data_IF_552958488876
#
_entry.id   IF_552958488876
#
_cell.length_a   1.000
_cell.length_b   1.000
_cell.length_c   1.000
_cell.angle_alpha   90.00
_cell.angle_beta   90.00
_cell.angle_gamma   90.00
#
_symmetry.space_group_name_H-M   'P 1'
#
loop_
_entity.id
_entity.type
_entity.pdbx_description
1 polymer ?
#
# COMPACT_ATOMS: atom_id res chain seq x y z
N UNK A 1 -14.03 3.46 14.43
CA UNK A 1 -12.85 3.40 15.26
C UNK A 1 -11.61 4.54 15.23
N UNK A 2 -10.42 4.81 15.86
CA UNK A 2 -9.66 6.12 15.51
C UNK A 2 -8.99 5.38 14.64
N UNK A 3 -8.27 5.48 13.61
CA UNK A 3 -7.88 4.89 12.43
C UNK A 3 -6.49 4.84 13.37
N UNK A 4 -5.76 5.72 14.30
CA UNK A 4 -4.50 5.40 14.85
C UNK A 4 -4.69 3.93 15.82
N UNK A 5 -5.67 4.07 16.64
CA UNK A 5 -5.77 2.32 17.19
C UNK A 5 -6.05 1.19 16.09
N UNK A 6 -6.65 1.50 15.06
CA UNK A 6 -6.35 0.32 13.94
C UNK A 6 -4.96 0.37 13.45
N UNK A 7 -4.43 1.42 12.80
CA UNK A 7 -2.81 1.04 12.47
C UNK A 7 -2.08 0.26 13.92
N UNK A 8 -1.92 0.45 14.75
CA UNK A 8 -1.55 -0.27 16.06
C UNK A 8 -2.07 -1.37 16.10
N UNK A 9 -3.03 -1.91 16.31
CA UNK A 9 -3.24 -3.35 16.23
C UNK A 9 -2.85 -3.67 14.86
N UNK A 10 -3.28 -3.19 13.85
CA UNK A 10 -2.64 -3.73 12.53
C UNK A 10 -1.10 -4.30 12.59
N UNK A 11 0.11 -2.96 13.24
CA UNK A 11 1.34 -3.01 12.90
C UNK A 11 2.06 -4.56 14.08
N UNK A 12 0.90 -4.26 15.18
CA UNK A 12 1.19 -5.40 16.60
C UNK A 12 0.85 -6.64 15.40
N UNK A 13 -0.68 -7.10 15.32
CA UNK A 13 -0.68 -8.35 14.98
C UNK A 13 0.15 -9.06 13.35
N UNK A 14 0.84 -7.51 12.31
CA UNK A 14 1.62 -8.20 12.12
C UNK A 14 2.94 -8.56 12.53
N UNK A 15 2.87 -7.94 13.28
CA UNK A 15 4.29 -8.56 13.94
C UNK A 15 4.10 -9.70 14.71
N UNK A 16 3.37 -10.08 15.31
CA UNK A 16 2.56 -11.00 15.79
C UNK A 16 3.25 -12.44 14.89
N UNK A 17 2.02 -11.75 13.90
CA UNK A 17 1.64 -13.27 12.84
C UNK A 17 3.00 -13.01 11.87
N UNK A 18 4.23 -12.44 11.92
CA UNK A 18 5.20 -12.85 11.06
C UNK A 18 5.52 -13.87 11.03
N UNK A 19 5.68 -14.85 11.65
CA UNK A 19 5.78 -16.62 11.22
C UNK A 19 4.83 -16.91 10.71
N UNK A 20 3.60 -16.83 11.25
CA UNK A 20 2.39 -17.87 10.31
C UNK A 20 2.49 -17.32 8.67
N UNK A 21 1.94 -16.31 9.08
CA UNK A 21 2.16 -14.90 7.51
C UNK A 21 3.27 -15.83 6.61
N UNK A 22 4.63 -16.24 7.13
CA UNK A 22 5.50 -16.74 6.07
C UNK A 22 5.11 -18.23 6.16
N UNK A 23 4.79 -18.93 6.84
CA UNK A 23 4.03 -20.36 6.60
C UNK A 23 3.45 -21.02 6.15
N UNK A 24 2.44 -20.00 6.49
CA UNK A 24 0.92 -20.18 6.23
C UNK A 24 0.09 -19.23 4.89
N UNK A 25 1.23 -18.23 4.16
CA UNK A 25 -0.04 -17.21 3.41
C UNK A 25 -1.20 -17.13 2.70
N UNK A 26 -1.02 -18.22 2.30
CA UNK A 26 -2.64 -18.78 1.51
C UNK A 26 -3.59 -18.84 2.93
N UNK A 27 -3.77 -19.04 4.12
CA UNK A 27 -4.49 -18.92 5.17
C UNK A 27 -5.04 -17.70 5.57
N UNK A 28 -3.69 -16.05 5.39
CA UNK A 28 -4.34 -14.81 4.85
C UNK A 28 -5.08 -14.61 3.95
N UNK A 29 -4.43 -15.10 3.08
CA UNK A 29 -5.29 -14.72 1.48
C UNK A 29 -6.73 -15.44 1.64
N UNK A 30 -7.05 -16.35 2.01
CA UNK A 30 -8.35 -17.14 2.34
C UNK A 30 -9.10 -16.38 3.10
N UNK A 31 -8.30 -15.50 4.40
CA UNK A 31 -9.29 -14.98 5.50
C UNK A 31 -9.78 -13.17 4.81
N UNK A 32 -8.72 -12.98 4.37
CA UNK A 32 -9.14 -11.61 3.48
C UNK A 32 -9.99 -11.52 2.21
N UNK A 33 -10.28 -13.00 1.46
CA UNK A 33 -10.87 -13.11 0.48
C UNK A 33 -12.79 -13.15 1.49
N UNK A 34 -12.73 -14.66 2.24
CA UNK A 34 -14.03 -14.35 3.23
C UNK A 34 -14.47 -12.98 3.66
N UNK A 35 -13.48 -12.15 4.31
CA UNK A 35 -14.14 -10.82 4.63
C UNK A 35 -14.71 -9.74 3.84
N UNK A 36 -14.10 -10.02 2.60
CA UNK A 36 -14.42 -9.29 1.19
C UNK A 36 -15.70 -10.01 0.67
N UNK A 37 -15.86 -11.63 0.56
CA UNK A 37 -16.92 -12.26 0.55
C UNK A 37 -18.41 -11.83 1.63
N UNK A 38 -17.74 -11.72 2.73
CA UNK A 38 -19.01 -11.29 3.68
C UNK A 38 -18.78 -9.95 3.66
N UNK A 39 -18.42 -9.08 3.36
CA UNK A 39 -18.97 -7.79 3.21
C UNK A 39 -19.66 -7.45 1.74
N UNK A 40 -19.38 -8.56 0.97
CA UNK A 40 -20.47 -8.35 -0.23
C UNK A 40 -21.68 -8.89 -0.26
N UNK A 41 -21.37 -9.66 0.64
CA UNK A 41 -22.97 -10.63 0.88
C UNK A 41 -23.63 -9.90 1.96
N UNK A 42 -23.49 -9.16 3.07
CA UNK A 42 -23.71 -8.57 4.47
C UNK A 42 -24.35 -6.80 3.69
N UNK A 43 -24.04 -6.28 2.26
CA UNK A 43 -24.19 -5.22 1.56
C UNK A 43 -25.34 -5.75 0.81
N UNK A 44 -25.53 -6.93 0.29
CA UNK A 44 -26.76 -6.75 -0.33
C UNK A 44 -27.66 -7.87 0.19
N UNK A 45 -27.65 -8.90 1.31
CA UNK A 45 -28.74 -9.37 1.74
C UNK A 45 -28.87 -9.32 3.36
N UNK A 46 -27.97 -7.77 3.79
CA UNK A 46 -28.18 -7.21 5.31
C UNK A 46 -27.61 -8.81 6.48
N UNK A 47 -26.60 -8.15 6.89
CA UNK A 47 -26.30 -8.21 8.13
C UNK A 47 -26.35 -8.03 9.46
N UNK A 48 -26.00 -8.56 10.60
CA UNK A 48 -26.46 -8.33 11.84
C UNK A 48 -25.74 -6.88 12.19
N UNK A 49 -26.19 -5.81 12.95
CA UNK A 49 -25.24 -4.70 12.93
C UNK A 49 -23.80 -4.63 13.78
N UNK A 50 -24.01 -5.72 14.94
CA UNK A 50 -22.09 -6.23 15.53
C UNK A 50 -21.47 -6.08 14.36
N UNK A 51 -21.83 -7.18 13.51
CA UNK A 51 -20.93 -7.51 12.23
C UNK A 51 -20.52 -6.34 10.82
N UNK A 52 -21.81 -5.79 10.70
CA UNK A 52 -22.12 -4.69 10.12
C UNK A 52 -20.73 -3.46 10.45
N UNK A 53 -20.66 -2.64 11.41
CA UNK A 53 -20.04 -1.75 11.59
C UNK A 53 -18.28 -1.89 11.54
N UNK A 54 -17.99 -3.16 12.23
CA UNK A 54 -16.45 -3.57 11.91
C UNK A 54 -16.16 -3.31 10.57
N UNK A 55 -17.11 -4.22 9.81
CA UNK A 55 -17.07 -4.52 8.32
C UNK A 55 -17.18 -3.38 7.46
N UNK A 56 -17.93 -2.79 7.53
CA UNK A 56 -18.18 -1.21 7.11
C UNK A 56 -16.56 -0.77 7.31
N UNK A 57 -16.17 -0.17 8.58
CA UNK A 57 -14.72 0.55 9.33
C UNK A 57 -13.90 -0.21 8.49
N UNK A 58 -13.87 -1.74 8.48
CA UNK A 58 -12.60 -1.56 7.77
C UNK A 58 -12.10 -2.38 6.27
N UNK A 59 -13.45 -2.32 5.76
CA UNK A 59 -13.47 -2.50 4.06
C UNK A 59 -14.08 -1.01 3.56
N UNK A 60 -15.08 -1.20 3.84
CA UNK A 60 -15.77 0.51 3.46
C UNK A 60 -15.40 1.36 3.36
N UNK A 61 -14.29 2.09 4.57
CA UNK A 61 -13.21 2.73 4.32
C UNK A 61 -11.62 2.53 4.13
N UNK A 62 -11.63 1.18 3.74
CA UNK A 62 -10.63 0.56 3.04
C UNK A 62 -9.17 1.03 4.22
N UNK A 63 -9.82 1.48 5.50
CA UNK A 63 -9.01 1.49 6.64
C UNK A 63 -7.70 0.73 7.17
N UNK A 64 -8.04 -0.97 6.86
CA UNK A 64 -7.32 -2.01 6.90
C UNK A 64 -6.34 -2.19 5.94
N UNK A 65 -6.59 -2.07 4.84
CA UNK A 65 -5.88 -1.90 3.40
C UNK A 65 -4.61 -1.23 3.43
N UNK A 66 -5.49 0.45 3.61
CA UNK A 66 -4.34 1.53 3.93
C UNK A 66 -3.23 1.20 5.21
N UNK A 67 -3.64 1.02 6.43
CA UNK A 67 -2.55 0.57 7.39
C UNK A 67 -1.57 -1.02 6.87
N UNK A 68 -1.74 -1.54 6.25
CA UNK A 68 -0.92 -2.80 5.53
C UNK A 68 -0.41 -1.95 4.55
N UNK A 69 -0.61 -1.24 3.88
CA UNK A 69 0.13 -0.73 2.52
C UNK A 69 1.07 0.06 3.75
N UNK A 70 0.49 1.29 4.81
CA UNK A 70 1.05 2.26 5.56
C UNK A 70 2.42 1.35 6.16
N UNK A 71 2.37 0.16 6.48
CA UNK A 71 3.07 -0.72 7.09
C UNK A 71 3.96 -1.26 5.62
N UNK A 72 3.70 -1.74 4.94
CA UNK A 72 4.58 -2.33 4.07
C UNK A 72 5.35 -0.88 3.10
N UNK A 73 4.80 -0.22 3.21
CA UNK A 73 5.79 1.62 2.71
C UNK A 73 6.78 1.97 4.06
N UNK A 74 6.35 2.04 5.24
CA UNK A 74 7.29 1.94 6.19
C UNK A 74 8.55 1.29 6.50
N UNK A 75 8.22 -0.39 5.81
CA UNK A 75 9.24 -1.61 6.38
C UNK A 75 10.24 -1.03 4.77
N UNK A 76 10.15 -0.43 3.97
CA UNK A 76 11.00 0.16 2.87
C UNK A 76 11.83 1.34 3.07
N UNK A 77 11.16 2.08 4.64
CA UNK A 77 12.34 2.92 5.13
C UNK A 77 13.35 2.49 5.90
N UNK A 78 12.98 1.27 6.60
CA UNK A 78 14.00 0.11 7.53
C UNK A 78 15.35 0.69 6.61
N UNK A 79 16.67 0.37 7.22
CA UNK A 79 18.06 0.56 7.06
C UNK A 79 18.29 -1.11 6.54
N UNK A 80 19.19 -0.73 5.91
CA UNK A 80 19.11 -2.74 5.35
C UNK A 80 20.50 -3.58 6.12
N UNK A 81 20.88 -2.81 6.98
CA UNK A 81 21.74 -3.23 8.09
C UNK A 81 20.93 -3.76 9.36
N UNK A 82 19.62 -3.14 9.93
CA UNK A 82 18.23 -3.66 10.87
C UNK A 82 17.87 -5.10 10.59
N UNK A 83 18.62 -6.13 11.18
CA UNK A 83 17.88 -7.68 11.10
C UNK A 83 16.79 -7.41 10.98
N UNK A 84 15.88 -6.38 11.43
CA UNK A 84 14.19 -6.20 11.41
C UNK A 84 13.52 -5.91 9.84
N UNK A 85 14.92 -5.19 9.14
CA UNK A 85 14.44 -5.06 7.46
C UNK A 85 14.74 -6.61 6.59
N UNK A 86 15.64 -7.45 7.22
CA UNK A 86 15.81 -8.75 6.87
C UNK A 86 14.39 -9.87 7.41
N UNK A 87 14.11 -9.56 7.92
CA UNK A 87 12.84 -10.25 8.52
C UNK A 87 11.91 -10.27 8.14
N UNK A 88 11.70 -8.76 7.73
CA UNK A 88 10.08 -8.24 7.29
C UNK A 88 10.30 -8.09 5.52
N UNK A 89 10.97 -7.99 4.96
CA UNK A 89 11.33 -7.91 3.52
C UNK A 89 10.89 -9.29 2.54
N UNK A 90 10.64 -10.35 2.87
CA UNK A 90 9.92 -11.66 2.91
C UNK A 90 8.28 -11.32 3.32
N UNK A 91 7.77 -10.77 4.07
CA UNK A 91 6.53 -10.84 4.49
C UNK A 91 5.99 -9.50 4.08
N UNK A 92 6.53 -8.43 3.41
CA UNK A 92 6.08 -7.39 2.73
C UNK A 92 5.26 -7.78 1.32
N UNK A 93 5.96 -8.85 0.76
CA UNK A 93 4.99 -8.93 -0.55
C UNK A 93 3.61 -9.56 0.03
N UNK A 94 3.37 -10.13 0.91
CA UNK A 94 2.42 -11.14 1.34
C UNK A 94 1.06 -10.39 1.55
N UNK A 95 1.89 -9.35 2.49
CA UNK A 95 1.22 -8.30 3.59
C UNK A 95 0.03 -7.07 2.35
N UNK A 96 1.16 -6.97 1.63
CA UNK A 96 0.53 -6.13 -0.14
C UNK A 96 -0.37 -6.70 -1.03
N UNK A 97 -0.59 -8.13 -0.90
CA UNK A 97 -1.56 -9.35 -1.73
C UNK A 97 -2.81 -8.81 -0.98
N UNK A 98 -2.64 -9.35 0.42
CA UNK A 98 -3.49 -9.42 1.59
C UNK A 98 -4.27 -8.13 0.94
N UNK A 99 -3.58 -6.48 1.27
CA UNK A 99 -3.83 -5.64 1.02
C UNK A 99 -4.64 -5.06 -0.17
N UNK A 100 -4.21 -5.72 -1.40
CA UNK A 100 -4.74 -5.73 -2.90
C UNK A 100 -6.19 -6.66 -2.60
N UNK A 101 -6.51 -7.77 -2.09
CA UNK A 101 -7.61 -8.75 -1.85
C UNK A 101 -8.52 -7.68 -1.27
N UNK A 102 -8.18 -7.31 -0.22
CA UNK A 102 -9.01 -6.61 0.48
C UNK A 102 -9.65 -4.75 -0.02
N UNK A 103 -8.99 -4.60 -0.66
CA UNK A 103 -9.09 -3.15 -1.78
C UNK A 103 -9.94 -3.58 -3.00
N UNK A 104 -9.73 -5.05 -3.06
CA UNK A 104 -10.55 -5.36 -4.35
C UNK A 104 -12.32 -5.74 -3.85
N UNK A 105 -12.54 -6.01 -2.51
CA UNK A 105 -13.93 -6.33 -1.99
C UNK A 105 -14.45 -4.76 -1.66
N UNK A 106 -13.56 -3.34 -1.77
CA UNK A 106 -13.69 -2.16 -1.33
C UNK A 106 -14.42 -1.68 -3.19
N UNK A 107 -13.72 -2.16 -4.22
CA UNK A 107 -14.11 -1.88 -5.14
C UNK A 107 -15.20 -2.50 -5.87
N UNK A 108 -15.43 -3.71 -5.76
CA UNK A 108 -16.45 -4.52 -5.87
C UNK A 108 -17.71 -3.76 -5.53
N UNK A 109 -17.56 -3.12 -4.52
CA UNK A 109 -19.35 -2.97 -3.85
C UNK A 109 -19.23 -1.49 -4.37
N UNK A 110 -18.33 -0.53 -4.33
CA UNK A 110 -18.24 0.85 -4.34
C UNK A 110 -18.40 0.73 -6.03
N UNK A 111 -17.86 -0.12 -7.14
CA UNK A 111 -18.40 0.31 -8.81
C UNK A 111 -19.89 -0.10 -8.73
N UNK A 112 -20.57 -1.50 -8.11
CA UNK A 112 -21.89 -2.09 -8.49
C UNK A 112 -23.30 -0.74 -7.96
N UNK A 113 -22.59 0.37 -6.90
CA UNK A 113 -23.26 1.58 -6.01
C UNK A 113 -22.86 2.67 -7.32
N UNK A 114 -21.85 3.00 -8.02
CA UNK A 114 -21.34 4.04 -8.90
C UNK A 114 -22.03 3.67 -10.20
N UNK A 115 -21.84 2.75 -10.36
CA UNK A 115 -21.66 2.47 -12.10
C UNK A 115 -23.24 2.78 -12.73
N UNK A 116 -24.36 3.13 -11.64
CA UNK A 116 -25.69 2.92 -12.11
C UNK A 116 -26.07 4.60 -12.17
N UNK A 117 -25.27 5.54 -10.98
CA UNK A 117 -25.29 6.85 -11.28
C UNK A 117 -24.11 7.39 -12.16
N UNK A 118 -22.71 6.32 -12.69
CA UNK A 118 -22.27 7.27 -13.83
C UNK A 118 -22.49 7.27 -15.19
N UNK A 119 -23.68 6.03 -15.56
CA UNK A 119 -24.75 5.59 -16.62
C UNK A 119 -25.38 6.55 -16.75
N UNK A 120 -26.21 7.06 -15.34
CA UNK A 120 -27.73 7.62 -15.28
C UNK A 120 -27.62 9.21 -15.41
N UNK A 121 -26.33 9.52 -16.09
CA UNK A 121 -26.35 10.64 -16.13
C UNK A 121 -26.82 12.37 -15.07
N UNK A 122 -26.67 11.81 -14.15
CA UNK A 122 -26.92 12.51 -12.74
C UNK A 122 -25.75 13.09 -12.82
N UNK A 123 -25.92 14.80 -12.49
CA UNK A 123 -24.81 16.29 -12.63
C UNK A 123 -23.94 15.74 -11.09
N UNK A 124 -22.96 15.25 -11.76
CA UNK A 124 -22.34 14.71 -10.84
C UNK A 124 -21.31 15.75 -10.59
N UNK A 125 -21.12 16.11 -9.33
CA UNK A 125 -20.14 17.11 -8.91
C UNK A 125 -18.63 17.00 -9.54
N UNK A 126 -18.13 17.74 -10.20
CA UNK A 126 -16.81 18.01 -10.45
C UNK A 126 -15.47 17.56 -10.03
N UNK A 127 -16.13 17.69 -8.71
CA UNK A 127 -14.75 17.36 -7.22
C UNK A 127 -14.85 15.54 -7.32
N UNK A 128 -16.23 15.14 -7.18
CA UNK A 128 -16.36 13.06 -7.36
C UNK A 128 -16.36 12.89 -8.61
N UNK A 129 -15.81 13.10 -9.64
CA UNK A 129 -15.63 12.95 -11.07
C UNK A 129 -14.07 12.99 -10.77
N UNK A 130 -13.46 13.95 -10.48
CA UNK A 130 -11.98 13.85 -10.59
C UNK A 130 -11.35 12.93 -9.33
N UNK A 131 -12.07 13.01 -8.27
CA UNK A 131 -12.09 11.60 -6.96
C UNK A 131 -11.87 10.57 -7.60
N UNK A 132 -12.69 10.02 -8.49
CA UNK A 132 -13.41 8.90 -9.50
C UNK A 132 -12.28 8.63 -10.36
N UNK A 133 -11.63 9.11 -11.30
CA UNK A 133 -10.41 9.03 -11.50
C UNK A 133 -9.46 9.03 -10.93
N UNK A 134 -9.06 9.45 -10.30
CA UNK A 134 -8.05 8.97 -9.46
C UNK A 134 -7.96 7.97 -8.60
N UNK A 135 -9.29 7.57 -8.43
CA UNK A 135 -9.27 5.87 -7.77
C UNK A 135 -9.28 4.93 -8.70
N UNK A 136 -9.87 5.09 -9.95
CA UNK A 136 -9.23 4.67 -11.21
C UNK A 136 -8.04 4.11 -11.23
N UNK A 137 -7.75 5.29 -11.69
CA UNK A 137 -5.33 5.61 -11.64
C UNK A 137 -5.09 4.70 -10.21
N UNK A 138 -5.51 4.58 -9.15
CA UNK A 138 -5.44 4.28 -8.23
C UNK A 138 -5.54 2.07 -8.17
N UNK A 139 -6.38 1.99 -8.59
CA UNK A 139 -6.77 1.09 -8.84
C UNK A 139 -6.18 -0.08 -9.60
N UNK A 140 -5.68 1.17 -11.05
CA UNK A 140 -4.79 0.05 -12.12
C UNK A 140 -3.63 0.24 -11.69
N UNK A 141 -3.02 1.07 -10.54
CA UNK A 141 -1.35 1.05 -10.25
C UNK A 141 -1.68 -0.18 -8.81
N UNK A 142 -2.38 -0.35 -8.15
CA UNK A 142 -3.13 -1.44 -7.15
C UNK A 142 -2.78 -2.81 -8.27
N UNK A 143 -3.37 -2.97 -8.76
CA UNK A 143 -3.05 -4.23 -9.72
C UNK A 143 -1.89 -4.51 -10.21
N UNK A 144 -1.33 -3.71 -10.56
CA UNK A 144 -0.02 -4.23 -11.40
C UNK A 144 1.27 -3.70 -9.86
N UNK A 145 0.77 -3.50 -8.83
CA UNK A 145 1.23 -3.80 -7.69
C UNK A 145 1.35 -4.80 -7.12
N UNK A 146 0.53 -5.69 -6.87
CA UNK A 146 -0.18 -6.81 -6.69
C UNK A 146 0.33 -8.16 -7.35
N UNK A 147 -0.10 -7.71 -8.89
CA UNK A 147 0.42 -8.98 -10.08
C UNK A 147 2.18 -9.08 -9.54
N UNK A 148 2.64 -7.61 -9.70
CA UNK A 148 4.56 -8.04 -8.96
C UNK A 148 4.21 -8.17 -8.41
N UNK A 149 3.78 -8.18 -6.88
CA UNK A 149 4.24 -8.82 -5.50
C UNK A 149 4.09 -10.15 -5.86
N UNK A 150 3.42 -10.85 -6.72
CA UNK A 150 2.91 -12.42 -6.83
C UNK A 150 4.59 -12.76 -7.12
N UNK A 151 5.17 -14.02 -6.11
CA UNK A 151 6.41 -14.89 -6.02
C UNK A 151 7.00 -15.19 -7.67
N UNK A 152 5.79 -15.84 -8.55
CA UNK A 152 5.45 -16.43 -9.51
C UNK A 152 5.90 -14.96 -10.64
N UNK A 153 5.54 -13.99 -10.42
CA UNK A 153 5.95 -13.03 -11.74
C UNK A 153 7.33 -12.24 -11.28
N UNK A 154 7.27 -12.27 -10.21
CA UNK A 154 8.82 -11.58 -9.79
C UNK A 154 9.71 -12.66 -10.12
N UNK A 155 9.62 -13.98 -9.88
CA UNK A 155 10.85 -14.68 -10.72
C UNK A 155 11.18 -15.00 -11.88
N UNK A 156 9.89 -14.94 -12.88
CA UNK A 156 9.90 -14.15 -14.20
C UNK A 156 10.40 -13.00 -14.75
N UNK A 157 10.46 -12.14 -14.04
CA UNK A 157 10.97 -10.62 -14.30
C UNK A 157 12.76 -10.35 -13.90
N UNK A 158 13.24 -9.45 -14.69
CA UNK A 158 14.67 -8.93 -14.17
C UNK A 158 14.36 -8.03 -12.86
N UNK A 159 15.40 -8.01 -12.48
CA UNK A 159 15.00 -7.08 -11.30
C UNK A 159 15.37 -5.70 -11.66
N UNK A 160 15.92 -5.07 -12.74
CA UNK A 160 15.89 -3.51 -13.07
C UNK A 160 14.44 -3.07 -13.39
N UNK A 161 13.55 -4.06 -14.12
CA UNK A 161 12.20 -3.98 -14.07
C UNK A 161 11.32 -4.02 -13.23
N UNK A 162 11.81 -5.09 -12.32
CA UNK A 162 10.68 -4.89 -10.99
C UNK A 162 11.04 -3.52 -10.48
N UNK A 163 12.08 -2.78 -9.84
CA UNK A 163 12.29 -1.71 -9.58
C UNK A 163 11.96 -0.62 -9.84
N UNK A 164 11.65 -0.59 -11.46
CA UNK A 164 11.02 0.59 -11.94
C UNK A 164 9.39 0.36 -11.91
N UNK A 165 8.98 -0.59 -11.42
CA UNK A 165 7.30 -1.25 -10.92
C UNK A 165 7.11 -0.71 -9.69
N UNK A 166 8.27 -0.99 -8.67
CA UNK A 166 7.98 -0.77 -7.35
C UNK A 166 8.63 0.82 -7.04
N UNK A 167 9.02 1.56 -7.94
CA UNK A 167 8.76 3.36 -7.73
C UNK A 167 6.99 3.46 -8.13
N UNK A 168 6.50 2.71 -8.88
CA UNK A 168 4.98 2.93 -8.73
C UNK A 168 4.29 3.43 -7.05
N UNK A 169 4.67 2.33 -6.31
CA UNK A 169 4.07 2.10 -5.04
C UNK A 169 4.57 3.66 -4.26
N UNK A 170 5.36 4.48 -5.00
CA UNK A 170 5.33 5.90 -3.68
C UNK A 170 4.39 6.69 -4.67
N UNK A 171 4.11 6.24 -6.14
CA UNK A 171 2.87 7.19 -6.60
C UNK A 171 1.80 6.70 -6.34
N UNK A 172 1.30 5.25 -6.09
CA UNK A 172 0.12 5.04 -5.42
C UNK A 172 -0.03 5.66 -3.90
N UNK A 173 1.34 5.73 -3.37
CA UNK A 173 0.77 6.38 -2.09
C UNK A 173 0.34 7.80 -2.01
N UNK A 174 1.25 8.66 -2.92
CA UNK A 174 0.70 9.82 -2.84
C UNK A 174 -0.69 9.79 -3.65
N UNK A 175 -0.87 9.26 -4.31
CA UNK A 175 -2.47 8.82 -4.91
C UNK A 175 -3.65 8.75 -3.77
N UNK A 176 -3.15 8.09 -3.18
CA UNK A 176 -4.06 7.70 -1.90
C UNK A 176 -4.13 8.96 -1.39
N UNK A 177 -3.20 9.89 -0.36
CA UNK A 177 -3.36 10.81 0.01
C UNK A 177 -4.10 11.59 -0.52
N UNK A 178 -4.19 11.61 -2.15
CA UNK A 178 -4.95 13.18 -2.93
C UNK A 178 -6.09 12.41 -2.50
N UNK A 179 -6.45 10.73 -3.18
CA UNK A 179 -7.94 10.12 -3.08
C UNK A 179 -8.52 10.92 -1.86
N UNK A 180 -7.99 10.39 -0.59
CA UNK A 180 -8.53 10.59 0.99
C UNK A 180 -8.80 12.03 0.89
N UNK A 181 -7.69 12.78 0.68
CA UNK A 181 -8.15 14.97 0.79
C UNK A 181 -9.07 15.19 -0.27
N UNK A 182 -9.05 14.34 -0.98
CA UNK A 182 -10.36 15.16 -1.87
C UNK A 182 -11.84 14.42 -1.61
N UNK A 183 -11.33 13.24 -1.13
CA UNK A 183 -12.72 12.57 0.02
C UNK A 183 -13.30 13.44 1.08
N UNK A 184 -12.50 13.96 1.93
CA UNK A 184 -12.41 14.15 3.18
C UNK A 184 -12.57 15.82 3.39
N UNK A 185 -11.63 16.49 2.36
CA UNK A 185 -11.83 18.02 2.66
C UNK A 185 -12.97 18.65 2.46
N UNK A 186 -14.22 18.02 1.33
CA UNK A 186 -15.73 18.81 1.22
C UNK A 186 -16.42 18.34 2.70
N UNK A 187 -15.83 16.86 3.44
CA UNK A 187 -16.67 17.10 4.70
C UNK A 187 -16.37 17.42 5.50
N UNK A 188 -14.69 17.76 5.67
CA UNK A 188 -14.55 18.66 6.87
C UNK A 188 -14.67 20.17 6.41
N UNK A 189 -14.79 20.80 4.84
CA UNK A 189 -15.03 22.11 5.18
C UNK A 189 -16.82 21.75 5.37
N UNK A 190 -17.50 21.35 5.51
CA UNK A 190 -18.79 21.13 6.08
C UNK A 190 -18.67 21.06 7.58
N UNK A 191 -18.10 21.26 8.83
CA UNK A 191 -17.55 21.20 9.42
C UNK A 191 -17.41 19.72 10.38
N UNK A 192 -17.47 18.43 9.73
CA UNK A 192 -17.81 17.45 10.42
C UNK A 192 -16.33 17.20 10.99
N UNK A 193 -16.52 16.94 12.54
CA UNK A 193 -14.92 17.01 13.53
C UNK A 193 -14.58 15.46 13.23
N UNK A 194 -15.27 14.60 12.96
CA UNK A 194 -14.70 13.36 12.50
C UNK A 194 -13.85 13.53 11.08
N UNK A 195 -14.05 13.96 10.14
CA UNK A 195 -13.15 13.84 9.32
C UNK A 195 -12.30 15.24 9.24
N UNK A 196 -12.31 15.79 10.46
CA UNK A 196 -11.19 16.75 10.23
C UNK A 196 -10.25 15.80 11.07
N UNK A 197 -10.53 15.64 12.34
CA UNK A 197 -9.01 14.53 13.14
C UNK A 197 -8.91 13.41 12.09
N UNK A 198 -9.78 12.63 11.45
CA UNK A 198 -9.32 11.83 10.66
C UNK A 198 -8.14 12.56 9.33
N UNK A 199 -8.59 13.44 8.84
CA UNK A 199 -7.84 13.98 8.30
C UNK A 199 -6.42 14.55 8.88
N UNK A 200 -6.16 15.05 10.03
CA UNK A 200 -5.29 15.26 10.17
C UNK A 200 -4.35 14.19 11.01
N UNK A 201 -4.99 12.93 11.09
CA UNK A 201 -3.95 12.05 11.52
C UNK A 201 -3.32 11.54 10.34
N UNK A 202 -4.26 11.11 9.11
CA UNK A 202 -3.83 11.13 7.78
C UNK A 202 -2.14 11.99 7.60
N UNK A 203 -2.70 12.73 7.50
CA UNK A 203 -1.79 13.76 7.14
C UNK A 203 -0.28 13.85 7.80
N UNK A 204 -0.61 13.91 9.46
CA UNK A 204 0.56 13.15 10.07
C UNK A 204 1.37 11.67 9.57
N UNK A 205 0.21 10.45 9.57
CA UNK A 205 1.38 9.66 9.20
C UNK A 205 1.78 9.80 7.64
N UNK A 206 1.16 10.46 6.91
CA UNK A 206 1.71 10.35 5.55
C UNK A 206 3.14 11.65 5.51
N UNK A 207 3.08 12.39 6.02
CA UNK A 207 3.78 13.68 6.34
C UNK A 207 4.99 12.92 7.29
N UNK A 208 4.62 11.87 8.38
CA UNK A 208 6.11 11.20 9.05
C UNK A 208 6.70 10.57 7.83
N UNK A 209 5.80 10.00 7.05
CA UNK A 209 6.66 8.67 6.05
C UNK A 209 7.72 9.77 5.43
N UNK A 210 6.78 11.00 4.63
CA UNK A 210 7.88 11.76 4.10
C UNK A 210 8.76 12.12 4.32
N UNK A 211 9.00 12.88 5.91
CA UNK A 211 10.13 13.00 6.56
C UNK A 211 11.43 12.16 6.38
N UNK A 212 10.74 11.00 7.18
CA UNK A 212 11.65 9.66 7.44
C UNK A 212 12.37 8.90 6.00
N UNK A 213 12.00 9.52 4.74
CA UNK A 213 11.75 8.64 3.67
C UNK A 213 13.27 10.14 3.19
N UNK A 214 12.72 11.24 3.24
CA UNK A 214 13.49 12.42 2.68
C UNK A 214 14.91 12.62 3.35
N UNK A 215 15.14 11.89 4.43
CA UNK A 215 16.28 11.76 6.05
C UNK A 215 16.81 10.67 5.00
N UNK A 216 16.17 9.26 5.14
CA UNK A 216 16.88 8.20 4.50
C UNK A 216 17.48 8.55 3.18
N UNK A 217 16.75 8.97 2.10
CA UNK A 217 17.47 9.89 0.84
C UNK A 217 18.56 10.80 0.95
N UNK A 218 18.80 11.31 2.01
CA UNK A 218 19.43 12.55 2.33
C UNK A 218 20.96 11.13 2.83
N UNK A 219 20.60 10.69 3.42
CA UNK A 219 21.76 9.31 3.87
C UNK A 219 22.16 8.55 3.51
N UNK A 220 21.35 8.32 2.41
CA UNK A 220 22.04 7.58 1.12
C UNK A 220 22.85 7.98 0.00
N UNK A 221 22.69 9.54 0.05
CA UNK A 221 22.94 10.99 -0.88
C UNK A 221 24.17 10.81 -0.09
N UNK A 222 24.31 11.12 1.27
CA UNK A 222 25.33 11.65 1.97
C UNK A 222 26.68 10.57 2.17
N UNK A 223 26.22 9.19 2.27
CA UNK A 223 26.74 7.51 2.00
C UNK A 223 27.58 7.17 0.98
N UNK A 224 26.87 7.81 -0.10
CA UNK A 224 27.44 7.96 -1.77
C UNK A 224 28.88 9.36 -1.57
N UNK A 225 28.20 10.44 -1.17
CA UNK A 225 28.83 11.36 -1.52
C UNK A 225 30.24 11.33 -0.63
N UNK A 226 30.29 10.50 0.47
CA UNK A 226 31.39 10.24 1.45
C UNK A 226 31.96 8.77 0.97
N UNK A 227 31.58 8.09 0.20
CA UNK A 227 32.12 7.02 -0.19
C UNK A 227 32.49 7.17 -1.79
N UNK A 228 32.38 8.45 -2.44
CA UNK A 228 33.49 9.31 -3.89
C UNK A 228 34.30 10.28 -3.39
N UNK A 229 33.83 10.25 -1.78
CA UNK A 229 35.71 11.35 -1.31
C UNK A 229 36.12 10.68 -0.31
N UNK A 230 35.71 9.51 -0.34
CA UNK A 230 37.18 8.67 0.07
C UNK A 230 37.86 7.78 -0.44
N UNK A 231 37.66 8.14 -2.38
CA UNK A 231 38.63 7.61 -3.20
C UNK A 231 38.97 5.85 -3.10
N UNK A 232 38.16 5.38 -2.48
CA UNK A 232 38.49 3.90 -2.31
C UNK A 232 38.59 3.76 -4.19
N UNK A 233 39.41 3.05 -4.18
CA UNK A 233 39.49 2.47 -5.87
C UNK A 233 38.34 1.24 -5.75
N UNK A 234 37.62 1.39 -6.75
CA UNK A 234 36.82 0.29 -7.92
C UNK A 234 37.75 -0.67 -7.98
N UNK A 235 37.57 -1.80 -7.04
CA UNK A 235 38.78 -2.92 -7.87
C UNK A 235 37.73 -3.43 -8.86
N UNK A 236 38.25 -2.77 -9.99
CA UNK A 236 38.47 -3.65 -11.35
C UNK A 236 37.25 -4.72 -11.76
N UNK A 237 36.41 -4.01 -12.27
CA UNK A 237 35.24 -5.00 -13.25
C UNK A 237 35.76 -5.03 -14.32
N UNK A 238 37.40 -4.96 -14.70
CA UNK A 238 38.11 -5.03 -15.80
C UNK A 238 38.95 -6.44 -15.93
N UNK A 239 38.61 -7.76 -15.67
CA UNK A 239 39.37 -8.74 -16.11
C UNK A 239 38.59 -9.90 -16.04
N UNK A 240 37.40 -10.11 -16.41
CA UNK A 240 36.94 -11.56 -17.24
C UNK A 240 36.24 -11.28 -18.46
N UNK A 241 36.83 -10.73 -19.20
CA UNK A 241 36.33 -10.61 -21.22
C UNK A 241 38.02 -10.85 -21.35
N UNK A 242 38.62 -11.03 -20.76
CA UNK A 242 40.04 -11.33 -22.18
C UNK A 242 41.05 -12.29 -21.73
N UNK A 243 40.07 -13.66 -21.45
CA UNK A 243 41.20 -15.18 -20.91
C UNK A 243 39.92 -15.95 -21.39
N UNK A 244 39.44 -15.63 -22.62
CA UNK A 244 38.67 -16.61 -23.42
C UNK A 244 38.76 -16.91 -24.61
N UNK A 245 40.11 -16.49 -25.45
CA UNK A 245 40.64 -16.87 -26.67
C UNK A 245 41.62 -16.87 -26.58
N UNK A 246 42.67 -17.90 -26.09
CA UNK A 246 43.81 -18.61 -26.37
C UNK A 246 43.85 -19.89 -25.77
N UNK A 247 43.80 -20.31 -25.96
CA UNK A 247 44.14 -22.35 -25.91
C UNK A 247 43.35 -23.13 -26.53
#
# INVERSE_FOLDING_TARGET
MNFLFLLIIAAVAVYLLRRPLKAHPSFFYGIAVILDLLYFVGSTFGVPRWLWTPLVDLIQKCELALALFAIVMFIGCLSKEQALYRQMKPIRAELSIVACILCFGHMAVYLDSYLPRLLGNASINGNVAVAFGVAVALFVLLALLGVTSLGIVKRAMSSRRWTRIQRFAYLFFALIFCHLALMLLPAALRGGIAAQESLFIYTAMFGAYGILRLGKAAAERHEQARGNATGAPSITREEETSIGNAA
#
